data_IF_920123461479
#
_entry.id   IF_920123461479
#
_cell.length_a   1.000
_cell.length_b   1.000
_cell.length_c   1.000
_cell.angle_alpha   90.00
_cell.angle_beta   90.00
_cell.angle_gamma   90.00
#
_symmetry.space_group_name_H-M   'P 1'
#
loop_
_entity.id
_entity.type
_entity.pdbx_description
1 polymer ?
#
# COMPACT_ATOMS: atom_id res chain seq x y z
N UNK A 1 0.27 -3.29 5.05
CA UNK A 1 1.82 -4.13 5.41
C UNK A 1 1.60 -4.63 4.36
N UNK A 2 0.76 -6.11 4.48
CA UNK A 2 1.53 -7.53 3.55
C UNK A 2 1.62 -7.15 2.21
N UNK A 3 0.51 -6.36 1.87
CA UNK A 3 0.68 -6.29 0.49
C UNK A 3 2.18 -5.64 0.09
N UNK A 4 2.46 -4.47 1.09
CA UNK A 4 4.10 -3.67 1.15
C UNK A 4 5.00 -4.20 1.07
N UNK A 5 4.80 -5.67 1.85
CA UNK A 5 6.17 -6.68 2.02
C UNK A 5 6.42 -7.58 0.37
N UNK A 6 5.11 -7.74 0.22
CA UNK A 6 5.74 -8.81 -1.48
C UNK A 6 5.69 -7.69 -2.36
N UNK A 7 5.48 -6.42 -2.26
CA UNK A 7 6.21 -5.72 -3.32
C UNK A 7 7.69 -5.17 -3.36
N UNK A 8 7.58 -5.06 -1.85
CA UNK A 8 9.43 -4.73 -1.60
C UNK A 8 10.32 -5.65 -1.93
N UNK A 9 9.73 -7.38 -1.71
CA UNK A 9 10.36 -8.36 -2.03
C UNK A 9 10.37 -8.44 -3.57
N UNK A 10 9.00 -8.47 -4.92
CA UNK A 10 9.55 -8.51 -5.97
C UNK A 10 10.75 -7.11 -6.44
N UNK A 11 10.54 -6.00 -5.85
CA UNK A 11 11.91 -4.75 -6.06
C UNK A 11 13.34 -5.67 -5.42
N UNK A 12 13.23 -6.50 -4.57
CA UNK A 12 14.41 -6.88 -4.24
C UNK A 12 14.83 -8.07 -4.54
N UNK A 13 14.49 -8.66 -5.53
CA UNK A 13 14.60 -9.68 -6.57
C UNK A 13 14.26 -10.95 -6.04
N UNK A 14 12.94 -11.24 -5.14
CA UNK A 14 12.31 -12.64 -4.46
C UNK A 14 11.99 -13.14 -5.76
N UNK A 15 11.98 -14.43 -5.83
CA UNK A 15 11.70 -15.59 -7.15
C UNK A 15 10.17 -15.31 -6.81
N UNK A 16 9.48 -15.69 -7.82
CA UNK A 16 7.63 -15.88 -7.81
C UNK A 16 7.21 -16.80 -6.91
N UNK A 17 7.81 -18.31 -6.52
CA UNK A 17 7.59 -19.19 -5.51
C UNK A 17 7.60 -18.07 -3.79
N UNK A 18 8.47 -17.54 -3.65
CA UNK A 18 9.02 -16.73 -2.53
C UNK A 18 7.84 -15.51 -2.59
N UNK A 19 7.38 -14.76 -3.80
CA UNK A 19 6.30 -13.91 -4.05
C UNK A 19 4.90 -14.69 -3.60
N UNK A 20 4.63 -15.56 -3.99
CA UNK A 20 3.54 -16.67 -3.96
C UNK A 20 3.09 -16.48 -2.63
N UNK A 21 4.05 -17.15 -1.73
CA UNK A 21 4.20 -17.63 -0.53
C UNK A 21 3.88 -15.96 0.50
N UNK A 22 4.23 -14.88 0.00
CA UNK A 22 3.91 -13.87 0.66
C UNK A 22 2.70 -13.00 0.26
N UNK A 23 2.48 -13.23 -0.87
CA UNK A 23 0.86 -13.06 -1.11
C UNK A 23 -0.28 -14.22 -0.65
N UNK A 24 -0.01 -15.05 0.14
CA UNK A 24 -1.12 -16.10 0.44
C UNK A 24 -1.14 -15.82 1.77
N UNK A 25 0.08 -15.63 2.57
CA UNK A 25 0.59 -15.70 4.09
C UNK A 25 0.82 -14.92 4.82
N UNK A 26 1.18 -13.54 3.94
CA UNK A 26 1.58 -11.88 4.66
C UNK A 26 0.15 -11.77 5.39
N UNK A 27 -1.12 -11.25 4.63
CA UNK A 27 -2.12 -10.91 5.35
C UNK A 27 -2.49 -12.03 6.54
N UNK A 28 -3.09 -13.15 6.26
CA UNK A 28 -3.53 -14.08 7.34
C UNK A 28 -2.76 -13.95 8.64
N UNK A 29 -1.04 -13.64 8.41
CA UNK A 29 0.05 -13.85 9.38
C UNK A 29 -0.01 -12.52 10.18
N UNK A 30 -0.65 -11.44 9.83
CA UNK A 30 -0.72 -10.26 10.45
C UNK A 30 -2.14 -10.27 10.89
N UNK A 31 -3.02 -10.29 10.38
CA UNK A 31 -4.61 -9.99 10.28
C UNK A 31 -4.57 -11.22 12.02
N UNK A 32 -4.23 -12.32 11.58
CA UNK A 32 -4.63 -13.85 12.76
C UNK A 32 -5.37 -13.07 14.22
N UNK A 33 -6.40 -14.01 14.42
CA UNK A 33 -7.36 -13.94 15.70
C UNK A 33 -6.65 -14.82 16.46
N UNK A 34 -6.17 -15.88 16.44
CA UNK A 34 -6.05 -17.01 16.75
C UNK A 34 -4.25 -17.32 16.52
N UNK A 35 -3.85 -17.48 17.76
CA UNK A 35 -2.53 -18.27 18.00
C UNK A 35 -2.28 -19.80 16.94
N UNK A 36 -3.03 -20.42 16.50
CA UNK A 36 -2.85 -21.83 15.54
C UNK A 36 -3.10 -21.03 14.24
N UNK A 37 -4.12 -19.98 13.75
CA UNK A 37 -3.96 -19.39 12.55
C UNK A 37 -2.81 -18.74 12.43
N UNK A 38 -2.31 -17.76 13.14
CA UNK A 38 -0.72 -17.12 13.31
C UNK A 38 0.21 -17.68 12.60
N UNK A 39 0.32 -19.24 13.49
CA UNK A 39 0.89 -19.94 13.28
C UNK A 39 1.10 -20.57 11.76
N UNK A 40 -0.12 -21.00 11.78
CA UNK A 40 0.01 -22.16 10.51
C UNK A 40 0.23 -21.16 9.05
N UNK A 41 -0.01 -19.46 9.37
CA UNK A 41 0.19 -18.81 8.47
C UNK A 41 1.86 -18.07 8.29
N UNK A 42 2.36 -18.02 9.60
CA UNK A 42 3.47 -17.78 9.49
C UNK A 42 5.24 -18.71 9.46
N UNK A 43 4.39 -20.25 9.06
CA UNK A 43 5.56 -21.12 8.91
C UNK A 43 6.00 -20.80 7.48
N UNK A 44 5.25 -21.00 7.12
CA UNK A 44 5.50 -20.62 5.42
C UNK A 44 6.46 -19.28 4.98
N UNK A 45 5.93 -18.74 5.61
CA UNK A 45 6.72 -17.06 5.54
C UNK A 45 8.25 -17.38 5.74
N UNK A 46 8.54 -18.34 7.20
CA UNK A 46 9.67 -18.16 7.53
C UNK A 46 10.53 -19.29 6.59
N UNK A 47 10.01 -20.00 5.99
CA UNK A 47 11.08 -20.56 4.96
C UNK A 47 11.78 -19.62 3.75
N UNK A 48 11.10 -18.77 3.38
CA UNK A 48 11.79 -17.51 2.77
C UNK A 48 13.12 -16.99 3.39
N UNK A 49 14.48 -17.29 2.35
CA UNK A 49 15.69 -17.33 3.42
C UNK A 49 15.89 -15.69 3.46
N UNK A 50 15.32 -14.88 2.41
CA UNK A 50 15.57 -13.68 2.81
C UNK A 50 14.48 -12.42 3.13
N UNK A 51 13.68 -13.36 4.00
CA UNK A 51 12.59 -12.95 4.49
C UNK A 51 12.32 -11.41 5.21
N UNK A 52 13.19 -11.32 5.97
CA UNK A 52 13.62 -10.36 6.95
C UNK A 52 14.64 -9.26 6.08
N UNK A 53 14.97 -9.58 4.92
CA UNK A 53 15.54 -8.40 4.20
C UNK A 53 14.31 -7.77 3.32
N UNK A 54 13.40 -8.73 3.02
CA UNK A 54 11.78 -7.52 2.08
C UNK A 54 11.30 -7.18 3.25
N UNK A 55 11.04 -7.51 3.98
CA UNK A 55 10.05 -6.73 5.01
C UNK A 55 10.68 -5.90 5.66
N UNK A 56 12.23 -5.33 6.33
CA UNK A 56 12.73 -4.56 7.06
C UNK A 56 13.14 -4.79 8.67
N UNK A 57 12.70 -6.21 8.59
CA UNK A 57 12.48 -6.65 10.39
C UNK A 57 12.94 -7.82 10.43
N UNK A 58 13.18 -8.06 11.72
CA UNK A 58 13.68 -9.57 11.89
C UNK A 58 12.11 -10.31 12.28
N UNK A 59 11.31 -11.38 11.23
CA UNK A 59 10.40 -11.67 11.92
C UNK A 59 10.78 -13.02 12.31
N UNK A 60 10.59 -13.56 13.36
CA UNK A 60 10.78 -15.04 13.72
C UNK A 60 9.13 -15.59 14.21
N UNK A 61 8.91 -16.94 14.47
CA UNK A 61 7.60 -17.23 15.30
C UNK A 61 7.85 -17.00 16.73
N UNK A 62 6.73 -16.02 16.76
CA UNK A 62 6.90 -15.64 18.21
C UNK A 62 5.99 -17.10 19.15
N UNK A 63 6.28 -17.44 20.56
CA UNK A 63 6.21 -18.32 21.56
C UNK A 63 4.40 -17.67 21.67
N UNK A 64 3.88 -18.61 22.10
CA UNK A 64 2.89 -18.74 22.02
C UNK A 64 1.55 -17.74 23.35
N UNK A 65 2.61 -17.95 24.26
CA UNK A 65 2.16 -17.50 25.94
C UNK A 65 3.00 -15.83 25.25
N UNK A 66 3.54 -15.49 24.53
CA UNK A 66 3.77 -14.37 24.03
C UNK A 66 3.33 -13.24 23.15
N UNK A 67 2.61 -14.33 22.10
CA UNK A 67 1.73 -13.96 21.07
C UNK A 67 0.57 -13.26 21.31
N UNK A 68 -0.09 -11.92 20.50
CA UNK A 68 -1.04 -11.78 20.49
C UNK A 68 -1.73 -11.04 19.13
N UNK A 69 -3.26 -11.09 18.82
CA UNK A 69 -3.81 -10.84 18.14
C UNK A 69 -3.39 -9.49 18.39
N UNK A 70 -3.20 -8.81 16.81
CA UNK A 70 -3.27 -7.10 17.01
C UNK A 70 -4.33 -6.37 17.17
N UNK A 71 -4.82 -5.70 18.25
CA UNK A 71 -5.33 -4.43 18.66
C UNK A 71 -5.87 -4.07 17.11
N UNK A 72 -7.82 -4.32 17.42
CA UNK A 72 -8.39 -3.90 16.11
C UNK A 72 -8.57 -2.47 15.97
N UNK A 73 -8.25 -1.36 17.15
CA UNK A 73 -8.61 -0.05 16.75
C UNK A 73 -7.00 0.44 16.11
N UNK A 74 -6.19 0.04 15.62
CA UNK A 74 -4.58 0.67 15.58
C UNK A 74 -4.95 1.05 14.09
N UNK A 75 -4.23 1.86 13.42
CA UNK A 75 -4.18 2.42 11.99
C UNK A 75 -4.03 0.88 10.91
N UNK A 76 -3.73 -0.03 11.24
CA UNK A 76 -3.59 -0.86 10.16
C UNK A 76 -4.66 -2.04 9.87
N UNK A 77 -5.91 -1.51 11.02
CA UNK A 77 -7.45 -1.64 10.80
C UNK A 77 -8.33 -1.02 10.01
N UNK A 78 -7.64 0.72 10.19
CA UNK A 78 -8.44 2.08 9.71
C UNK A 78 -8.49 1.94 8.18
N UNK A 79 -10.12 2.09 8.04
CA UNK A 79 -10.47 2.35 6.98
C UNK A 79 -10.56 3.92 6.57
N UNK A 80 -9.44 4.59 5.83
CA UNK A 80 -9.81 5.97 5.70
C UNK A 80 -11.05 6.44 4.93
N UNK A 81 -11.35 5.65 3.99
CA UNK A 81 -12.95 5.75 3.35
C UNK A 81 -13.81 6.07 4.12
N UNK A 82 -13.63 5.84 4.99
CA UNK A 82 -14.87 6.29 6.52
C UNK A 82 -14.99 7.73 6.70
N UNK A 83 -13.67 8.33 6.65
CA UNK A 83 -13.58 9.63 6.79
C UNK A 83 -13.39 10.34 5.35
N UNK A 84 -13.17 10.02 4.34
CA UNK A 84 -13.00 10.76 3.04
C UNK A 84 -14.44 10.81 2.43
N UNK A 85 -15.79 9.73 3.09
CA UNK A 85 -16.89 10.40 2.43
C UNK A 85 -17.58 10.85 3.31
N UNK A 86 -17.49 11.22 4.65
CA UNK A 86 -18.01 12.44 5.05
C UNK A 86 -17.32 13.94 4.56
N UNK A 87 -16.09 13.88 3.96
CA UNK A 87 -15.36 15.83 3.49
C UNK A 87 -16.55 16.19 2.33
N UNK A 88 -16.46 17.50 3.20
CA UNK A 88 -17.28 18.37 2.18
C UNK A 88 -16.64 19.31 1.49
N UNK A 89 -15.57 19.95 1.61
CA UNK A 89 -14.07 20.67 0.97
C UNK A 89 -14.19 19.56 -0.22
N UNK A 90 -13.44 20.80 -1.10
CA UNK A 90 -13.20 19.88 -2.39
C UNK A 90 -12.05 19.54 -2.14
N UNK A 91 -11.90 18.19 -2.82
CA UNK A 91 -10.35 17.14 -2.63
C UNK A 91 -9.95 17.22 -3.80
N UNK A 92 -8.30 17.24 -4.30
CA UNK A 92 -7.69 16.38 -5.36
C UNK A 92 -6.69 15.36 -4.86
N UNK A 93 -7.55 14.32 -5.10
CA UNK A 93 -6.33 13.09 -5.08
C UNK A 93 -5.48 12.39 -5.97
N UNK A 94 -4.33 12.32 -5.74
CA UNK A 94 -2.98 12.53 -7.11
C UNK A 94 -2.65 10.90 -6.48
N UNK A 95 -2.22 10.43 -7.61
CA UNK A 95 -1.97 8.74 -7.53
C UNK A 95 -0.95 8.46 -8.98
N UNK A 96 0.24 7.85 -8.50
CA UNK A 96 0.97 7.24 -9.70
C UNK A 96 0.58 6.28 -10.09
N UNK A 97 0.18 6.02 -11.67
CA UNK A 97 0.43 4.79 -12.43
C UNK A 97 0.95 3.34 -11.92
N UNK A 98 2.19 3.31 -11.57
CA UNK A 98 2.95 2.47 -11.29
C UNK A 98 3.53 2.64 -9.38
N UNK A 99 2.74 2.86 -8.83
CA UNK A 99 2.58 3.03 -7.29
C UNK A 99 2.47 1.40 -6.70
N UNK A 100 3.20 1.40 -6.13
CA UNK A 100 3.30 -0.26 -5.63
C UNK A 100 3.10 -0.50 -4.13
N UNK A 101 3.12 0.40 -3.72
CA UNK A 101 3.54 0.74 -1.93
C UNK A 101 1.81 0.81 -1.70
N UNK A 102 0.59 1.31 -2.45
CA UNK A 102 -0.25 1.93 -2.53
C UNK A 102 -0.79 1.17 -3.95
N UNK A 103 -1.86 0.76 -4.14
CA UNK A 103 -2.49 -0.07 -5.76
C UNK A 103 -3.33 1.02 -5.98
N UNK A 104 -3.11 1.98 -7.20
CA UNK A 104 -3.66 3.14 -7.57
C UNK A 104 -4.66 2.90 -8.31
N UNK A 105 -4.79 1.57 -9.05
CA UNK A 105 -5.92 1.26 -9.53
C UNK A 105 -7.37 1.03 -8.06
N UNK A 106 -7.40 0.90 -7.11
CA UNK A 106 -7.83 0.21 -5.63
C UNK A 106 -8.01 1.76 -5.18
N UNK A 107 -6.82 2.63 -4.94
CA UNK A 107 -7.19 4.21 -4.20
C UNK A 107 -7.77 4.80 -5.00
N UNK A 108 -7.42 4.88 -6.22
CA UNK A 108 -8.50 5.74 -7.30
C UNK A 108 -9.80 5.25 -6.90
N UNK A 109 -10.24 4.08 -7.62
CA UNK A 109 -11.65 3.81 -7.63
C UNK A 109 -12.36 4.28 -6.88
N UNK A 110 -11.90 4.25 -4.99
CA UNK A 110 -12.33 4.26 -3.67
C UNK A 110 -12.39 5.49 -3.34
N UNK A 111 -11.32 6.66 -3.99
CA UNK A 111 -11.64 7.80 -3.91
C UNK A 111 -12.78 8.64 -4.63
N UNK A 112 -12.87 7.82 -5.97
CA UNK A 112 -14.33 8.79 -6.89
C UNK A 112 -15.21 8.32 -6.08
N UNK A 113 -15.31 6.53 -6.21
CA UNK A 113 -16.62 6.57 -5.07
C UNK A 113 -17.52 7.33 -4.11
N UNK A 114 -16.45 7.20 -2.45
CA UNK A 114 -16.28 8.12 -1.96
C UNK A 114 -16.46 9.97 -1.61
N UNK A 115 -15.81 10.52 -3.28
CA UNK A 115 -16.05 11.97 -3.48
C UNK A 115 -17.63 11.95 -4.49
N UNK A 116 -18.00 11.13 -5.12
CA UNK A 116 -19.19 11.55 -5.72
C UNK A 116 -20.54 12.68 -5.79
N UNK A 117 -20.60 12.79 -4.21
CA UNK A 117 -21.35 13.52 -4.19
C UNK A 117 -20.62 14.95 -3.79
N UNK A 118 -19.29 15.25 -4.42
CA UNK A 118 -18.57 16.20 -4.18
C UNK A 118 -18.43 17.10 -5.23
N UNK A 119 -18.99 17.76 -5.93
CA UNK A 119 -18.31 17.78 -7.85
C UNK A 119 -17.21 18.66 -7.92
N UNK A 120 -16.91 19.08 -6.96
CA UNK A 120 -15.42 20.47 -7.13
C UNK A 120 -14.49 19.29 -6.84
N UNK A 121 -14.52 18.01 -6.17
CA UNK A 121 -13.36 17.06 -5.98
C UNK A 121 -12.83 16.14 -7.51
N UNK A 122 -12.10 16.63 -7.33
CA UNK A 122 -10.77 15.22 -8.61
C UNK A 122 -10.02 14.55 -8.06
N UNK A 123 -10.20 13.25 -8.90
CA UNK A 123 -9.53 11.97 -8.42
C UNK A 123 -8.34 11.20 -10.42
N UNK A 124 -6.96 12.12 -9.88
CA UNK A 124 -6.26 12.01 -10.89
C UNK A 124 -5.34 10.67 -10.79
N UNK A 125 -4.96 9.87 -12.00
CA UNK A 125 -3.85 8.71 -12.15
C UNK A 125 -2.91 9.46 -13.41
N UNK A 126 -1.60 10.02 -12.33
CA UNK A 126 -0.45 9.95 -13.40
C UNK A 126 0.14 8.78 -13.99
N UNK A 127 0.33 8.72 -15.34
CA UNK A 127 0.92 8.04 -15.83
C UNK A 127 2.44 7.63 -15.64
N UNK A 128 3.65 6.82 -15.59
CA UNK A 128 4.43 6.66 -15.35
C UNK A 128 5.25 7.25 -14.54
N UNK A 129 4.86 7.32 -13.57
CA UNK A 129 5.39 7.65 -12.17
C UNK A 129 4.71 6.90 -10.91
N UNK A 130 5.65 6.46 -9.53
CA UNK A 130 5.57 5.96 -8.62
C UNK A 130 5.36 6.67 -7.12
N UNK A 131 5.05 5.81 -6.17
CA UNK A 131 4.67 6.37 -5.14
C UNK A 131 4.79 7.72 -4.45
N UNK A 132 6.47 7.65 -5.04
CA UNK A 132 6.62 9.65 -4.43
C UNK A 132 6.19 10.70 -5.60
N UNK A 133 5.53 10.06 -6.80
CA UNK A 133 5.13 11.24 -8.15
C UNK A 133 6.20 11.14 -8.92
N UNK A 134 7.31 10.40 -8.64
CA UNK A 134 8.68 10.62 -9.49
C UNK A 134 8.43 9.19 -10.50
N UNK A 135 9.18 9.67 -11.97
CA UNK A 135 9.04 8.74 -13.15
C UNK A 135 9.68 7.36 -12.80
N UNK A 136 8.65 6.25 -13.09
CA UNK A 136 9.24 5.02 -12.55
C UNK A 136 8.73 4.18 -13.75
N UNK A 137 9.78 3.30 -14.11
CA UNK A 137 8.62 2.49 -15.20
C UNK A 137 8.28 1.11 -13.89
N UNK A 138 8.51 0.21 -13.17
CA UNK A 138 8.24 -0.54 -12.58
C UNK A 138 7.86 -0.73 -10.30
N UNK A 139 7.93 1.24 -10.60
CA UNK A 139 7.33 1.20 -9.25
C UNK A 139 8.68 1.18 -8.42
N UNK A 140 9.58 0.37 -8.40
CA UNK A 140 10.61 0.14 -7.64
C UNK A 140 11.00 1.50 -7.25
N UNK A 141 11.45 1.70 -5.71
CA UNK A 141 12.36 2.63 -5.17
C UNK A 141 13.88 3.21 -6.45
N UNK A 142 13.90 4.19 -6.45
CA UNK A 142 14.89 4.97 -7.18
C UNK A 142 15.39 5.47 -8.86
N UNK A 143 13.76 4.75 -9.23
CA UNK A 143 13.46 5.40 -10.61
C UNK A 143 13.60 7.25 -10.53
N UNK A 144 13.74 7.79 -11.36
CA UNK A 144 14.07 9.01 -11.92
C UNK A 144 14.02 10.44 -10.63
N UNK A 145 14.67 11.71 -11.05
CA UNK A 145 14.87 12.61 -10.27
C UNK A 145 13.43 13.81 -10.96
N UNK A 146 12.77 14.72 -9.71
CA UNK A 146 11.96 15.62 -10.54
C UNK A 146 10.51 15.37 -10.29
N UNK A 147 9.59 16.36 -10.50
CA UNK A 147 8.01 15.58 -10.46
C UNK A 147 8.16 16.09 -11.67
N UNK A 148 6.44 15.12 -11.82
CA UNK A 148 6.33 15.40 -13.33
C UNK A 148 5.33 16.83 -14.29
N UNK A 149 5.84 17.13 -15.04
CA UNK A 149 5.22 18.63 -15.57
C UNK A 149 3.63 18.01 -15.01
N UNK A 150 2.90 17.14 -15.67
CA UNK A 150 1.49 17.04 -15.14
C UNK A 150 1.16 17.37 -13.42
N UNK A 151 1.86 16.79 -12.69
CA UNK A 151 2.18 17.75 -11.22
C UNK A 151 1.71 18.72 -10.80
N UNK A 152 2.62 19.43 -11.35
CA UNK A 152 2.39 20.82 -11.22
C UNK A 152 1.58 21.32 -12.26
N UNK A 153 1.04 20.98 -13.42
CA UNK A 153 -0.21 21.79 -13.91
C UNK A 153 -1.20 21.25 -13.44
N UNK A 154 -1.74 20.18 -12.68
CA UNK A 154 -2.74 19.78 -12.07
C UNK A 154 -2.44 21.17 -10.36
N UNK A 155 -1.58 20.84 -9.55
CA UNK A 155 -1.66 21.70 -8.66
C UNK A 155 -2.21 23.21 -9.40
N UNK A 156 -1.45 23.75 -10.26
CA UNK A 156 -2.16 24.89 -10.76
C UNK A 156 -3.52 25.32 -11.41
N UNK A 157 -3.95 24.22 -11.82
CA UNK A 157 -5.21 23.93 -12.35
C UNK A 157 -6.32 23.94 -11.15
N UNK A 158 -5.84 23.27 -10.03
CA UNK A 158 -6.79 23.31 -8.80
C UNK A 158 -6.72 24.33 -7.89
N UNK A 159 -5.72 24.81 -8.23
CA UNK A 159 -5.57 26.07 -6.95
C UNK A 159 -6.39 27.12 -7.72
N UNK A 160 -5.67 27.66 -8.68
CA UNK A 160 -6.88 28.64 -9.71
C UNK A 160 -8.16 28.45 -9.69
N UNK A 161 -8.79 27.19 -9.31
CA UNK A 161 -10.28 27.33 -9.35
C UNK A 161 -10.84 27.92 -7.94
N UNK A 162 -10.26 28.44 -7.39
CA UNK A 162 -10.57 29.19 -5.68
C UNK A 162 -9.67 30.81 -5.23
#
# INVERSE_FOLDING_TARGET
>A
MAYQWTQRARCAGASDEEIALMDEHGAPALKATTYAGYRSAMEPLLTIPSLSRYVGVTIELQPENEWNPWPRDIDAFFDPMTVIEQTTIPVLAIYGENDIQVDPAQGAAAYQAALAGNAESRVEVIPGVGHTLKPSTNGCALEGSGLPTRYEELIDEWIARF
#
